data_IF_206488283521
#
_entry.id   IF_206488283521
#
_cell.length_a   1.000
_cell.length_b   1.000
_cell.length_c   1.000
_cell.angle_alpha   90.00
_cell.angle_beta   90.00
_cell.angle_gamma   90.00
#
_symmetry.space_group_name_H-M   'P 1'
#
loop_
_entity.id
_entity.type
_entity.pdbx_description
1 polymer ?
#
# COMPACT_ATOMS: atom_id res chain seq x y z
N UNK A 1 25.95 -5.56 -8.06
CA UNK A 1 24.53 -6.01 -8.62
C UNK A 1 24.99 -7.79 -9.13
N UNK A 2 26.24 -7.95 -9.82
CA UNK A 2 26.65 -9.47 -10.17
C UNK A 2 26.43 -10.67 -8.80
N UNK A 3 27.02 -9.79 -7.75
CA UNK A 3 26.64 -10.92 -6.46
C UNK A 3 25.01 -10.90 -5.87
N UNK A 4 24.26 -10.31 -6.11
CA UNK A 4 22.76 -10.55 -5.72
C UNK A 4 21.93 -10.83 -7.17
N UNK A 5 22.05 -10.69 -7.90
CA UNK A 5 21.61 -11.95 -9.40
C UNK A 5 22.29 -12.96 -8.86
N UNK A 6 23.20 -12.97 -8.52
CA UNK A 6 23.64 -15.01 -8.15
C UNK A 6 23.16 -15.39 -7.01
N UNK A 7 22.69 -14.60 -5.88
CA UNK A 7 21.43 -14.83 -5.02
C UNK A 7 20.91 -15.24 -5.50
N UNK A 8 19.65 -14.39 -5.57
CA UNK A 8 18.34 -14.02 -6.01
C UNK A 8 18.16 -15.40 -7.11
N UNK A 9 18.88 -15.43 -8.14
CA UNK A 9 19.08 -16.44 -9.15
C UNK A 9 19.46 -18.15 -8.94
N UNK A 10 19.90 -18.30 -7.73
CA UNK A 10 19.99 -19.48 -7.03
C UNK A 10 19.53 -20.44 -7.42
N UNK A 11 19.41 -21.70 -7.31
CA UNK A 11 18.57 -22.81 -7.66
C UNK A 11 17.86 -23.14 -6.42
N UNK A 12 18.43 -22.39 -5.22
CA UNK A 12 17.82 -22.98 -3.70
C UNK A 12 17.41 -21.92 -3.70
N UNK A 13 16.76 -20.76 -3.68
CA UNK A 13 16.00 -19.64 -3.49
C UNK A 13 14.63 -19.86 -4.62
N UNK A 14 15.36 -19.54 -5.99
CA UNK A 14 14.28 -20.11 -6.94
C UNK A 14 13.30 -21.61 -6.25
N UNK A 15 13.90 -22.41 -6.00
CA UNK A 15 13.08 -23.35 -5.52
C UNK A 15 12.35 -23.29 -3.65
N UNK A 16 12.61 -22.24 -3.09
CA UNK A 16 12.37 -21.48 -1.78
C UNK A 16 11.01 -20.94 -2.31
N UNK A 17 11.12 -20.09 -3.45
CA UNK A 17 10.12 -18.78 -3.69
C UNK A 17 8.83 -19.94 -4.35
N UNK A 18 8.99 -20.83 -5.32
CA UNK A 18 8.36 -21.43 -5.78
C UNK A 18 7.47 -22.07 -4.74
N UNK A 19 7.62 -22.72 -3.90
CA UNK A 19 6.44 -23.08 -2.76
C UNK A 19 6.08 -21.77 -1.88
N UNK A 20 6.96 -20.95 -1.91
CA UNK A 20 5.78 -19.80 -0.93
C UNK A 20 3.99 -19.26 -2.18
N UNK A 21 4.50 -19.81 -2.88
CA UNK A 21 2.95 -19.52 -3.73
C UNK A 21 2.65 -18.67 -4.46
N UNK A 22 2.46 -17.72 -3.09
CA UNK A 22 1.49 -16.15 -2.76
C UNK A 22 2.45 -15.41 -1.72
N UNK A 23 1.95 -14.32 -2.68
CA UNK A 23 2.65 -12.79 -1.84
C UNK A 23 2.14 -12.73 -0.14
N UNK A 24 0.81 -13.32 -0.02
CA UNK A 24 0.84 -13.38 1.31
C UNK A 24 1.19 -14.50 2.68
N UNK A 25 1.48 -15.62 1.49
CA UNK A 25 2.12 -16.41 2.50
C UNK A 25 3.35 -15.87 2.58
N UNK A 26 4.13 -15.13 2.03
CA UNK A 26 5.72 -14.76 1.75
C UNK A 26 5.73 -13.48 2.91
N UNK A 27 4.56 -12.91 2.89
CA UNK A 27 4.30 -11.64 4.28
C UNK A 27 4.32 -12.22 5.21
N UNK A 28 3.76 -13.64 5.66
CA UNK A 28 3.63 -14.34 6.79
C UNK A 28 5.23 -15.22 7.20
N UNK A 29 5.97 -15.63 6.15
CA UNK A 29 6.94 -16.11 6.35
C UNK A 29 8.45 -14.94 7.01
N UNK A 30 8.29 -13.66 5.99
CA UNK A 30 8.82 -12.69 6.36
C UNK A 30 8.75 -11.96 8.11
N UNK A 31 7.20 -11.97 8.40
CA UNK A 31 7.25 -11.88 9.97
C UNK A 31 7.77 -12.91 10.97
N UNK A 32 7.88 -14.53 10.01
CA UNK A 32 8.55 -15.29 11.37
C UNK A 32 9.98 -15.09 11.31
N UNK A 33 10.51 -14.53 10.09
CA UNK A 33 12.10 -13.67 10.31
C UNK A 33 12.10 -12.83 10.94
N UNK A 34 11.24 -11.60 11.20
CA UNK A 34 11.30 -10.83 11.88
C UNK A 34 10.99 -10.78 13.48
N UNK A 35 10.04 -12.05 13.76
CA UNK A 35 10.09 -12.71 15.03
C UNK A 35 9.10 -12.48 15.84
N UNK A 36 8.15 -11.81 14.90
CA UNK A 36 6.72 -11.48 15.46
C UNK A 36 5.65 -12.05 14.94
N UNK A 37 6.13 -13.46 14.35
CA UNK A 37 4.99 -14.74 13.81
C UNK A 37 5.50 -15.46 14.06
N UNK A 38 4.30 -16.93 14.33
CA UNK A 38 5.20 -17.81 14.70
C UNK A 38 4.72 -18.51 13.72
N UNK A 39 5.78 -19.88 12.80
CA UNK A 39 5.76 -20.70 11.85
C UNK A 39 4.74 -21.70 11.95
N UNK A 40 3.89 -21.81 10.69
CA UNK A 40 2.21 -22.73 10.54
C UNK A 40 3.22 -24.16 10.57
N UNK A 41 4.42 -24.53 10.18
CA UNK A 41 5.29 -25.66 9.96
C UNK A 41 6.80 -26.00 9.77
N UNK A 42 6.73 -26.74 9.44
CA UNK A 42 8.40 -27.09 9.49
C UNK A 42 8.94 -26.51 7.90
N UNK A 43 8.15 -26.74 7.25
CA UNK A 43 8.45 -26.20 5.53
C UNK A 43 8.37 -24.76 5.62
N UNK A 44 7.67 -23.61 6.79
CA UNK A 44 7.93 -22.19 6.92
C UNK A 44 9.07 -22.09 7.77
N UNK A 45 9.46 -22.77 8.82
CA UNK A 45 10.70 -22.98 9.21
C UNK A 45 12.17 -23.00 8.64
N UNK A 46 11.85 -23.97 7.68
CA UNK A 46 12.85 -24.11 6.52
C UNK A 46 13.24 -22.31 5.88
N UNK A 47 11.51 -22.10 5.12
CA UNK A 47 11.95 -21.33 4.09
C UNK A 47 12.30 -19.85 4.74
N UNK A 48 11.86 -20.04 5.96
CA UNK A 48 12.70 -18.28 6.94
C UNK A 48 13.81 -18.10 7.18
N UNK A 49 14.17 -19.53 7.22
CA UNK A 49 15.85 -19.99 7.35
C UNK A 49 16.74 -19.35 6.33
N UNK A 50 15.92 -19.71 4.77
CA UNK A 50 16.82 -19.44 4.05
C UNK A 50 16.76 -18.38 3.44
N UNK A 51 15.78 -17.62 3.88
CA UNK A 51 15.09 -15.79 3.39
C UNK A 51 16.02 -15.21 4.43
N UNK A 52 16.63 -15.65 5.74
CA UNK A 52 16.99 -14.98 6.62
C UNK A 52 19.24 -14.93 5.98
N UNK A 53 18.78 -15.99 5.50
CA UNK A 53 20.58 -15.96 5.10
C UNK A 53 20.54 -15.20 3.58
N UNK A 54 20.28 -15.11 2.99
CA UNK A 54 20.05 -14.08 1.75
C UNK A 54 19.76 -12.99 2.35
N UNK A 55 18.50 -12.52 3.02
CA UNK A 55 18.79 -11.46 3.39
C UNK A 55 19.68 -10.83 4.05
N UNK A 56 19.85 -11.26 5.39
CA UNK A 56 21.10 -10.96 6.07
C UNK A 56 22.93 -10.64 4.98
N UNK A 57 23.02 -11.54 4.57
CA UNK A 57 24.00 -11.56 3.27
C UNK A 57 23.71 -10.39 2.41
N UNK A 58 22.81 -9.73 2.24
CA UNK A 58 22.34 -8.32 1.48
C UNK A 58 22.55 -7.20 2.37
N UNK A 59 21.74 -7.55 3.55
CA UNK A 59 21.71 -6.18 4.18
C UNK A 59 22.74 -5.58 4.39
N UNK A 60 24.14 -6.64 5.13
CA UNK A 60 25.48 -6.54 5.44
C UNK A 60 25.97 -5.63 4.34
N UNK A 61 25.81 -6.02 3.21
CA UNK A 61 26.01 -5.42 1.54
C UNK A 61 26.16 -4.34 1.33
N UNK A 62 25.25 -4.02 1.88
CA UNK A 62 24.43 -2.50 1.44
C UNK A 62 24.76 -1.90 2.94
N UNK A 63 25.30 -1.70 3.79
CA UNK A 63 25.83 -1.45 4.91
C UNK A 63 24.59 -1.40 6.12
N UNK A 64 23.34 -2.12 5.94
CA UNK A 64 22.66 -2.49 6.72
C UNK A 64 22.42 -3.15 8.24
N UNK A 65 22.73 -3.42 9.26
CA UNK A 65 22.29 -3.98 10.00
C UNK A 65 21.07 -4.69 9.89
N UNK A 66 21.49 -6.53 10.17
CA UNK A 66 20.51 -7.35 10.36
C UNK A 66 19.07 -6.86 11.19
N UNK A 67 19.47 -6.68 12.77
CA UNK A 67 18.09 -6.21 13.41
C UNK A 67 18.15 -4.97 13.07
N UNK A 68 18.16 -3.83 11.85
CA UNK A 68 17.35 -2.26 11.67
C UNK A 68 16.08 -3.18 10.52
N UNK A 69 16.79 -4.05 9.71
CA UNK A 69 16.42 -4.76 9.30
C UNK A 69 15.04 -5.71 9.86
N UNK A 70 15.04 -6.64 10.62
CA UNK A 70 13.97 -6.77 11.67
C UNK A 70 12.88 -5.81 11.66
N UNK A 71 13.32 -4.90 12.60
CA UNK A 71 12.84 -4.04 13.19
C UNK A 71 11.63 -2.93 12.17
N UNK A 72 12.69 -2.97 10.97
CA UNK A 72 11.69 -2.47 9.83
C UNK A 72 10.59 -3.14 9.00
N UNK A 73 10.85 -4.70 9.41
CA UNK A 73 9.83 -6.09 9.23
C UNK A 73 9.13 -5.94 10.03
N UNK A 74 8.52 -5.29 11.15
CA UNK A 74 7.69 -5.04 12.20
C UNK A 74 6.53 -4.34 11.51
N UNK A 75 6.84 -3.33 10.75
CA UNK A 75 5.53 -2.80 10.12
C UNK A 75 5.34 -3.85 9.23
N UNK A 76 3.91 -3.52 9.11
CA UNK A 76 3.23 -4.97 7.97
C UNK A 76 3.09 -4.35 6.39
N UNK A 77 3.32 -3.20 6.63
CA UNK A 77 3.71 -2.60 4.92
C UNK A 77 5.00 -2.97 4.40
N UNK A 78 5.75 -2.71 5.14
CA UNK A 78 7.27 -3.26 4.92
C UNK A 78 7.07 -4.54 4.06
N UNK A 79 6.38 -5.43 5.14
CA UNK A 79 6.28 -6.82 4.88
C UNK A 79 5.82 -7.09 3.28
N UNK A 80 4.65 -6.38 2.97
CA UNK A 80 4.22 -6.68 1.86
C UNK A 80 4.96 -6.09 0.74
N UNK A 81 5.19 -5.00 0.89
CA UNK A 81 6.36 -4.27 0.03
C UNK A 81 7.23 -5.47 -0.17
N UNK A 82 8.14 -5.83 0.92
CA UNK A 82 9.24 -6.73 0.33
C UNK A 82 8.59 -7.45 -0.36
N UNK A 83 7.37 -8.47 -0.24
CA UNK A 83 7.09 -9.69 -0.56
C UNK A 83 6.70 -9.61 -1.80
N UNK A 84 6.06 -8.78 -2.50
CA UNK A 84 6.23 -8.06 -3.43
C UNK A 84 7.26 -8.31 -4.83
N UNK A 85 8.20 -7.34 -4.07
CA UNK A 85 9.53 -7.36 -4.49
C UNK A 85 10.16 -8.78 -4.90
N UNK A 86 10.18 -9.70 -3.35
CA UNK A 86 10.77 -10.91 -3.75
C UNK A 86 10.41 -11.82 -4.26
N UNK A 87 8.53 -11.89 -4.72
CA UNK A 87 7.65 -12.62 -5.38
C UNK A 87 8.21 -12.40 -6.89
N UNK A 88 7.98 -10.64 -7.64
CA UNK A 88 8.47 -10.11 -8.44
C UNK A 88 9.81 -10.74 -9.19
N UNK A 89 11.01 -10.75 -7.80
CA UNK A 89 12.35 -11.51 -8.85
C UNK A 89 11.91 -12.86 -8.71
N UNK A 90 11.59 -13.29 -7.52
CA UNK A 90 11.62 -14.88 -8.12
C UNK A 90 10.81 -15.32 -9.58
N UNK A 91 9.90 -14.48 -9.67
CA UNK A 91 9.17 -15.07 -10.97
C UNK A 91 9.83 -14.21 -12.52
N UNK A 92 10.15 -13.01 -12.39
CA UNK A 92 11.18 -12.40 -13.39
C UNK A 92 11.79 -12.22 -13.41
N UNK A 93 13.06 -12.67 -12.43
CA UNK A 93 14.81 -12.14 -12.27
C UNK A 93 14.50 -11.00 -11.74
N UNK A 94 15.93 -10.21 -11.81
CA UNK A 94 16.56 -8.91 -11.55
C UNK A 94 16.24 -8.29 -12.61
N UNK A 95 15.26 -7.29 -13.12
CA UNK A 95 14.95 -6.70 -14.07
C UNK A 95 15.14 -5.14 -13.76
N UNK A 96 14.72 -4.22 -15.29
CA UNK A 96 15.44 -2.68 -15.04
C UNK A 96 14.27 -2.28 -15.92
N UNK A 97 12.86 -1.44 -15.49
CA UNK A 97 12.53 -1.32 -13.82
C UNK A 97 12.38 -3.05 -13.57
N UNK A 98 12.40 -2.84 -11.72
CA UNK A 98 11.95 -4.09 -11.47
C UNK A 98 10.40 -4.53 -11.78
N UNK A 99 9.98 -5.52 -12.10
CA UNK A 99 9.17 -6.28 -12.44
C UNK A 99 8.35 -6.77 -10.93
N UNK A 100 7.50 -6.56 -10.23
CA UNK A 100 6.35 -6.64 -8.91
C UNK A 100 5.49 -7.85 -9.75
N UNK A 101 5.49 -8.82 -8.91
CA UNK A 101 4.47 -9.93 -8.53
C UNK A 101 2.78 -8.68 -9.22
N UNK A 102 2.81 -7.53 -8.21
CA UNK A 102 1.32 -6.78 -8.35
C UNK A 102 1.94 -5.66 -8.30
N UNK A 103 0.82 -4.83 -8.72
CA UNK A 103 0.95 -2.92 -8.82
C UNK A 103 1.48 -2.75 -7.01
N UNK A 104 2.88 -1.73 -6.91
CA UNK A 104 2.95 -1.55 -5.48
C UNK A 104 2.20 -0.43 -4.93
N UNK A 105 1.66 0.17 -5.80
CA UNK A 105 0.32 1.32 -4.94
C UNK A 105 -0.86 0.83 -6.19
N UNK A 106 -1.81 1.17 -5.38
CA UNK A 106 -2.98 1.25 -6.53
C UNK A 106 -3.82 2.66 -5.76
N UNK A 107 -3.92 3.63 -6.85
CA UNK A 107 -4.60 4.79 -6.53
C UNK A 107 -6.30 4.37 -7.20
N UNK A 108 -7.13 4.23 -6.20
CA UNK A 108 -8.72 3.95 -6.17
C UNK A 108 -9.03 5.08 -6.38
N UNK A 109 -9.91 5.91 -7.41
CA UNK A 109 -11.42 6.38 -7.06
C UNK A 109 -12.18 5.98 -6.34
N UNK A 110 -12.39 6.15 -5.02
CA UNK A 110 -12.82 5.74 -4.04
C UNK A 110 -14.42 6.05 -4.37
N UNK A 111 -15.09 7.06 -4.80
CA UNK A 111 -16.48 7.48 -5.05
C UNK A 111 -16.00 8.72 -5.81
N UNK A 112 -17.46 8.35 -7.04
CA UNK A 112 -17.51 9.74 -7.71
C UNK A 112 -18.22 11.42 -6.75
N UNK A 113 -18.54 11.13 -5.44
CA UNK A 113 -19.29 12.05 -4.62
C UNK A 113 -17.99 13.25 -4.52
N UNK A 114 -18.53 14.15 -4.68
CA UNK A 114 -17.67 15.61 -4.53
C UNK A 114 -18.18 16.99 -3.44
N UNK A 115 -17.88 17.73 -2.89
CA UNK A 115 -18.54 18.65 -2.64
C UNK A 115 -17.76 20.38 -3.78
N UNK A 116 -17.31 20.13 -4.49
CA UNK A 116 -16.45 20.61 -5.26
C UNK A 116 -17.19 20.32 -6.96
N UNK A 117 -16.53 21.48 -7.46
CA UNK A 117 -16.76 21.41 -8.87
C UNK A 117 -15.74 22.16 -9.62
N UNK A 118 -14.57 21.58 -9.48
CA UNK A 118 -13.28 22.39 -9.81
C UNK A 118 -13.22 21.77 -11.77
N UNK A 119 -12.64 23.02 -12.36
CA UNK A 119 -12.66 22.98 -13.92
C UNK A 119 -11.52 21.59 -14.14
N UNK A 120 -10.97 21.27 -13.54
CA UNK A 120 -10.06 20.09 -13.99
C UNK A 120 -10.04 18.88 -13.84
N UNK A 121 -11.72 18.61 -13.29
CA UNK A 121 -11.95 17.33 -12.31
C UNK A 121 -11.92 16.10 -13.50
N UNK A 122 -10.97 15.43 -13.37
CA UNK A 122 -11.08 14.24 -14.69
C UNK A 122 -11.97 13.04 -14.27
N UNK A 123 -12.45 13.11 -12.87
CA UNK A 123 -13.50 12.32 -12.33
C UNK A 123 -14.73 12.69 -12.69
N UNK A 124 -15.11 14.12 -13.28
CA UNK A 124 -16.28 14.60 -13.44
C UNK A 124 -17.11 14.34 -12.02
N UNK A 125 -16.69 14.32 -11.03
CA UNK A 125 -17.45 14.34 -9.71
C UNK A 125 -18.71 14.95 -9.52
N UNK A 126 -19.05 14.90 -8.30
CA UNK A 126 -20.41 15.94 -8.41
C UNK A 126 -21.10 15.44 -6.48
N UNK A 127 -22.25 16.21 -6.63
CA UNK A 127 -22.89 15.95 -5.22
C UNK A 127 -22.82 14.61 -4.72
N UNK A 128 -23.37 13.57 -5.76
CA UNK A 128 -23.85 12.32 -5.36
C UNK A 128 -22.57 11.19 -5.96
N UNK A 129 -23.03 9.86 -5.07
CA UNK A 129 -22.41 8.98 -5.71
C UNK A 129 -22.69 8.59 -7.14
N UNK A 130 -21.64 8.27 -7.72
CA UNK A 130 -22.00 7.13 -9.01
C UNK A 130 -23.72 5.99 -8.99
N UNK A 131 -24.17 6.15 -9.44
CA UNK A 131 -25.38 5.26 -9.92
C UNK A 131 -24.64 3.71 -9.72
N UNK A 132 -23.62 3.20 -10.16
CA UNK A 132 -22.66 2.07 -9.68
C UNK A 132 -21.83 1.52 -9.04
N UNK A 133 -21.93 3.01 -7.85
CA UNK A 133 -20.69 3.00 -6.95
C UNK A 133 -20.15 1.59 -5.92
N UNK A 134 -19.57 0.92 -5.77
CA UNK A 134 -19.45 0.08 -5.10
C UNK A 134 -20.03 0.01 -3.58
N UNK A 135 -21.00 -0.84 -3.07
CA UNK A 135 -21.34 -0.91 -1.94
C UNK A 135 -19.93 -1.10 -0.64
N UNK A 136 -20.34 -0.87 0.57
CA UNK A 136 -19.37 -1.31 1.54
C UNK A 136 -18.82 -2.55 1.82
N UNK A 137 -19.78 -3.68 1.54
CA UNK A 137 -19.59 -5.10 0.68
C UNK A 137 -18.14 -4.85 0.24
N UNK A 138 -18.65 -4.72 -1.10
CA UNK A 138 -17.83 -4.81 -2.51
C UNK A 138 -16.75 -4.03 -2.31
N UNK A 139 -16.70 -2.46 -1.74
CA UNK A 139 -15.46 -2.16 -1.53
C UNK A 139 -14.42 -3.01 -0.24
N UNK A 140 -14.86 -3.53 0.77
CA UNK A 140 -14.31 -4.59 1.45
C UNK A 140 -14.00 -5.96 0.67
N UNK A 141 -14.44 -6.20 -0.23
CA UNK A 141 -14.21 -7.07 -1.02
C UNK A 141 -13.03 -6.58 -1.97
N UNK A 142 -13.04 -5.56 -2.49
CA UNK A 142 -12.13 -4.81 -3.19
C UNK A 142 -10.65 -4.76 -2.24
N UNK A 143 -10.59 -4.29 -1.26
CA UNK A 143 -9.68 -4.62 -0.37
C UNK A 143 -9.08 -5.96 -0.22
N UNK A 144 -9.75 -7.23 0.06
CA UNK A 144 -9.43 -8.56 0.27
C UNK A 144 -8.76 -8.88 -0.90
N UNK A 145 -9.22 -8.76 -2.55
CA UNK A 145 -8.46 -8.78 -3.68
C UNK A 145 -7.34 -8.71 -3.55
N UNK A 146 -7.27 -6.65 -3.40
CA UNK A 146 -5.84 -6.45 -3.27
C UNK A 146 -4.83 -7.06 -2.30
N UNK A 147 -5.32 -6.90 -1.54
CA UNK A 147 -4.25 -8.08 -0.15
C UNK A 147 -3.49 -9.70 -0.80
N UNK A 148 -4.57 -10.05 -1.18
CA UNK A 148 -4.38 -11.06 -2.24
C UNK A 148 -3.39 -11.89 -3.16
N UNK A 149 -3.41 -10.13 -4.13
CA UNK A 149 -2.50 -9.92 -5.32
C UNK A 149 -1.42 -9.44 -4.88
N UNK A 150 -1.35 -9.14 -3.60
CA UNK A 150 0.09 -8.23 -2.36
C UNK A 150 0.68 -6.51 -2.86
N UNK A 151 -0.61 -6.08 -3.14
CA UNK A 151 -0.64 -4.83 -3.38
C UNK A 151 -0.09 -4.30 -2.02
N UNK A 152 0.69 -3.25 -2.13
CA UNK A 152 1.14 -2.95 -0.33
C UNK A 152 0.85 -1.59 -0.13
N UNK A 153 0.36 -0.50 -0.49
CA UNK A 153 -0.26 0.72 -0.58
C UNK A 153 -1.56 0.85 -1.72
N UNK A 154 -2.41 1.83 -1.19
CA UNK A 154 -3.60 2.12 -1.57
C UNK A 154 -3.77 4.14 -0.98
N UNK A 155 -3.75 4.55 -2.76
CA UNK A 155 -4.04 6.19 -2.33
C UNK A 155 -5.46 6.30 -2.60
N UNK A 156 -6.60 6.71 -1.70
CA UNK A 156 -7.52 7.01 -1.51
C UNK A 156 -7.96 8.42 -2.46
N UNK A 157 -8.64 8.31 -3.63
CA UNK A 157 -8.68 9.91 -4.57
C UNK A 157 -10.13 9.66 -5.23
N UNK A 158 -10.50 10.21 -5.87
CA UNK A 158 -11.65 10.05 -7.00
C UNK A 158 -12.15 11.76 -6.98
N UNK A 159 -13.46 11.64 -6.36
CA UNK A 159 -13.95 12.78 -6.06
C UNK A 159 -13.86 13.38 -4.59
N UNK A 160 -14.24 13.54 -3.59
CA UNK A 160 -13.52 13.85 -2.36
C UNK A 160 -14.08 12.26 -1.31
N UNK A 161 -12.78 11.79 -0.77
CA UNK A 161 -12.84 10.80 -0.07
C UNK A 161 -13.57 11.00 1.33
N UNK A 162 -13.36 12.22 1.63
CA UNK A 162 -13.67 12.55 3.26
C UNK A 162 -15.23 12.87 2.95
N UNK A 163 -16.01 13.01 1.83
CA UNK A 163 -17.52 12.97 1.80
C UNK A 163 -18.33 11.42 1.80
N UNK A 164 -17.77 10.36 1.57
CA UNK A 164 -18.11 9.40 1.73
C UNK A 164 -18.19 8.56 2.83
N UNK A 165 -19.60 8.51 3.33
CA UNK A 165 -19.95 7.70 4.52
C UNK A 165 -18.79 6.51 4.62
N UNK A 166 -18.68 5.70 3.63
CA UNK A 166 -17.55 4.60 3.78
C UNK A 166 -16.71 4.44 3.94
N UNK A 167 -15.86 5.65 3.42
CA UNK A 167 -14.43 6.22 3.96
C UNK A 167 -13.75 5.56 5.16
N UNK A 168 -14.51 6.01 6.14
CA UNK A 168 -13.43 5.55 7.57
C UNK A 168 -13.53 3.99 8.07
N UNK A 169 -14.72 3.32 7.64
CA UNK A 169 -14.72 1.90 7.43
C UNK A 169 -13.87 0.92 6.83
N UNK A 170 -13.70 1.83 5.71
CA UNK A 170 -13.10 1.34 4.81
C UNK A 170 -11.22 1.29 4.82
N UNK A 171 -11.03 2.69 5.60
CA UNK A 171 -9.48 2.95 5.28
C UNK A 171 -9.29 2.24 6.92
N UNK A 172 -9.67 2.17 7.43
CA UNK A 172 -9.38 1.43 9.22
C UNK A 172 -9.42 -0.21 8.36
N UNK A 173 -10.14 -0.55 7.63
CA UNK A 173 -10.45 -1.68 7.68
C UNK A 173 -8.79 -2.16 6.63
N UNK A 174 -8.25 -1.17 5.99
CA UNK A 174 -7.18 -0.79 5.13
C UNK A 174 -5.83 -1.14 6.00
N UNK A 175 -6.03 -0.37 6.81
CA UNK A 175 -5.03 0.05 7.58
C UNK A 175 -4.51 -1.42 8.57
N UNK A 176 -5.57 -2.00 9.32
CA UNK A 176 -5.67 -3.14 10.34
C UNK A 176 -4.82 -4.62 9.19
N UNK A 177 -5.55 -4.21 7.85
CA UNK A 177 -5.03 -5.39 6.64
C UNK A 177 -3.26 -4.98 6.00
N UNK A 178 -2.62 -3.85 7.08
CA UNK A 178 -1.09 -3.62 6.78
C UNK A 178 -0.86 -2.58 5.24
N UNK A 179 -1.71 -2.78 4.64
CA UNK A 179 -1.43 -1.49 3.88
C UNK A 179 -1.12 -0.17 4.40
N UNK A 180 -0.32 0.50 3.22
CA UNK A 180 0.33 1.85 3.43
C UNK A 180 -0.96 2.46 2.93
N UNK A 181 -1.59 3.58 3.25
CA UNK A 181 -3.06 4.08 2.75
C UNK A 181 -2.00 5.91 2.82
N UNK A 182 -2.34 6.13 1.77
CA UNK A 182 -2.57 7.95 1.66
C UNK A 182 -4.48 8.67 1.09
N UNK A 183 -4.70 9.92 1.48
CA UNK A 183 -5.54 10.12 1.00
C UNK A 183 -5.68 11.81 0.15
N UNK A 184 -5.60 11.50 -0.59
CA UNK A 184 -6.34 12.82 -1.19
C UNK A 184 -7.22 13.38 -1.35
N UNK A 185 -7.16 14.62 -0.75
CA UNK A 185 -8.45 15.62 -0.06
C UNK A 185 -8.24 16.54 -0.32
N UNK A 186 -9.05 17.71 -1.34
CA UNK A 186 -9.83 18.73 -1.38
C UNK A 186 -9.28 19.50 -0.08
N UNK A 187 -9.10 19.01 1.22
CA UNK A 187 -8.84 19.83 2.28
C UNK A 187 -9.89 20.61 2.69
N UNK A 188 -11.10 20.87 2.28
CA UNK A 188 -12.09 21.84 3.02
C UNK A 188 -12.97 21.27 3.60
N UNK A 189 -12.75 19.73 4.05
CA UNK A 189 -13.14 19.30 5.06
C UNK A 189 -12.43 18.89 6.51
N UNK A 190 -11.10 19.31 6.35
CA UNK A 190 -9.86 19.26 7.73
C UNK A 190 -10.29 20.03 8.40
N UNK A 191 -10.84 19.38 9.81
CA UNK A 191 -10.64 20.21 10.82
C UNK A 191 -9.65 19.41 11.65
N UNK A 192 -9.43 20.15 12.84
CA UNK A 192 -8.76 19.30 13.99
C UNK A 192 -8.84 18.23 14.60
N UNK A 193 -10.45 18.01 14.55
CA UNK A 193 -10.49 16.26 14.70
C UNK A 193 -11.07 15.51 13.29
N UNK A 194 -11.55 16.05 12.10
CA UNK A 194 -10.65 15.24 11.09
C UNK A 194 -9.01 14.48 11.21
N UNK A 195 -8.25 15.49 11.18
CA UNK A 195 -7.12 15.21 10.77
C UNK A 195 -6.60 14.50 12.30
N UNK A 196 -7.27 14.38 13.67
CA UNK A 196 -7.25 12.82 14.65
C UNK A 196 -7.52 12.02 14.00
N UNK A 197 -9.21 11.99 13.55
CA UNK A 197 -9.41 10.31 13.04
C UNK A 197 -8.73 10.21 11.94
N UNK A 198 -8.50 10.55 10.78
CA UNK A 198 -7.16 10.36 9.86
C UNK A 198 -5.95 9.58 10.32
N UNK A 199 -5.23 9.98 11.48
CA UNK A 199 -4.26 9.38 12.49
C UNK A 199 -5.00 8.22 12.85
N UNK A 200 -5.65 8.58 13.87
CA UNK A 200 -6.32 7.41 14.65
C UNK A 200 -7.24 6.03 13.41
N UNK A 201 -7.30 6.38 12.63
CA UNK A 201 -8.13 5.38 11.39
C UNK A 201 -6.68 4.83 10.57
N UNK A 202 -5.08 5.18 11.18
CA UNK A 202 -3.69 4.58 10.58
C UNK A 202 -3.69 5.21 8.87
N UNK A 203 -3.90 6.70 8.94
CA UNK A 203 -4.03 7.39 7.48
C UNK A 203 -2.61 7.97 7.16
N UNK A 204 -1.15 7.62 7.16
CA UNK A 204 0.38 8.07 7.99
C UNK A 204 0.13 9.52 6.51
N UNK A 205 -0.97 9.66 5.87
CA UNK A 205 -0.20 10.56 4.49
C UNK A 205 -1.23 10.96 3.71
N UNK A 206 -1.63 12.85 4.04
CA UNK A 206 -2.87 13.52 3.23
C UNK A 206 -2.12 13.95 2.52
N UNK A 207 -2.62 14.28 1.51
CA UNK A 207 -2.20 15.31 0.14
C UNK A 207 -3.20 16.06 0.06
N UNK A 208 -2.87 17.29 0.32
CA UNK A 208 -3.97 18.49 -0.33
C UNK A 208 -4.03 19.27 -0.85
N UNK A 209 -5.12 19.03 -1.82
CA UNK A 209 -5.07 20.22 -2.91
C UNK A 209 -4.70 21.56 -3.18
N UNK A 210 -4.01 22.12 -3.63
CA UNK A 210 -3.75 23.46 -3.71
C UNK A 210 -3.57 23.36 -4.78
N UNK A 211 -4.19 24.43 -5.70
CA UNK A 211 -3.50 25.03 -7.09
C UNK A 211 -3.40 26.53 -7.79
N UNK A 212 -3.53 27.21 -6.54
CA UNK A 212 -3.63 28.79 -6.51
C UNK A 212 -3.16 29.55 -5.51
N UNK A 213 -1.78 30.30 -5.21
CA UNK A 213 -1.26 30.98 -3.69
C UNK A 213 -2.53 31.95 -3.75
N UNK A 214 -3.03 32.24 -4.70
CA UNK A 214 -3.53 33.49 -5.28
C UNK A 214 -5.46 33.16 -4.75
N UNK A 215 -5.99 33.09 -3.56
CA UNK A 215 -7.05 33.03 -3.58
C UNK A 215 -8.57 33.06 -4.03
N UNK A 216 -8.81 33.79 -4.66
CA UNK A 216 -9.88 34.19 -5.36
C UNK A 216 -9.65 33.15 -6.88
N UNK A 217 -8.11 33.43 -7.63
CA UNK A 217 -7.77 32.24 -8.65
C UNK A 217 -7.95 30.57 -8.05
N UNK A 218 -8.09 30.52 -6.77
CA UNK A 218 -8.23 28.88 -5.98
C UNK A 218 -9.20 28.37 -6.14
N UNK A 219 -10.31 29.27 -5.56
CA UNK A 219 -11.80 29.11 -5.31
C UNK A 219 -12.26 29.26 -6.98
N UNK A 220 -12.03 30.28 -7.86
CA UNK A 220 -12.15 30.08 -9.65
C UNK A 220 -12.02 29.03 -10.13
N UNK A 221 -10.99 28.36 -9.70
CA UNK A 221 -10.89 26.81 -10.83
C UNK A 221 -11.20 26.09 -10.11
N UNK A 222 -11.59 25.86 -8.73
CA UNK A 222 -11.83 24.62 -7.57
C UNK A 222 -13.53 24.80 -7.54
N UNK A 223 -14.14 26.27 -8.13
CA UNK A 223 -15.41 25.77 -8.66
C UNK A 223 -16.53 26.31 -7.06
N UNK A 224 -15.31 26.95 -6.06
CA UNK A 224 -16.57 27.62 -4.95
C UNK A 224 -15.89 28.38 -4.45
N UNK A 225 -16.40 29.17 -3.62
CA UNK A 225 -15.72 30.29 -3.01
C UNK A 225 -15.22 29.53 -1.70
N UNK A 226 -14.04 29.79 -0.93
CA UNK A 226 -13.67 29.28 0.45
C UNK A 226 -13.43 28.19 0.14
N UNK A 227 -12.65 27.47 -1.30
CA UNK A 227 -11.74 26.73 -1.57
C UNK A 227 -10.73 25.72 -1.01
#
# INVERSE_FOLDING_TARGET
>A
MASLQKIFNSRLFRFAMKRVETPRKLEHIVGVYAGILEARGIREKTISYLLQKAMSKSASRFGFAEESLKEALKDPYTRKAIANILMGIAKFGITRPQKLCAPFMIVWNFTKQCNLRCRHCYANAGPHPAPDELTLSEKLEVLRQLDEAGVAAISFSGGEPLVNKDFWNVAKRAAEMGFYISVATNGTLITRDVAKRLKETGVPYVEVSIDSPNPEEHDEFRGIPRA
#
